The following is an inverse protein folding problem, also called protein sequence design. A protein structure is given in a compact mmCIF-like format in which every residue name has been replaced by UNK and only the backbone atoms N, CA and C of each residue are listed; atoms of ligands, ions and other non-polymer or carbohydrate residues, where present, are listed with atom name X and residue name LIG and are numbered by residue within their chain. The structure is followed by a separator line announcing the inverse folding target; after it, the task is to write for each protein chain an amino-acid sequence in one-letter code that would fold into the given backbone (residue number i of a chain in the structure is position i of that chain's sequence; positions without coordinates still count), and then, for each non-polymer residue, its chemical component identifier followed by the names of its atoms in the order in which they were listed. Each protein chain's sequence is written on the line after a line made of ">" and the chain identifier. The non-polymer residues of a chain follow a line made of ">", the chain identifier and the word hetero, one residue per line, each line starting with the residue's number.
data_IF_081802456443
#
_entry.id   IF_081802456443
#
_cell.length_a   1.000
_cell.length_b   1.000
_cell.length_c   1.000
_cell.angle_alpha   90.00
_cell.angle_beta   90.00
_cell.angle_gamma   90.00
#
_symmetry.space_group_name_H-M   'P 1'
#
loop_
_entity.id
_entity.type
_entity.pdbx_description
1 polymer ?
#
# COMPACT_ATOMS: atom_id res chain seq x y z
N UNK A 1 6.49 3.27 -5.55
CA UNK A 1 5.64 3.35 -4.01
C UNK A 1 5.05 3.89 -4.52
N UNK A 2 3.55 4.30 -4.29
CA UNK A 2 2.65 5.29 -4.43
C UNK A 2 2.84 6.37 -3.27
N UNK A 3 3.07 5.96 -2.00
CA UNK A 3 3.76 6.66 -0.87
C UNK A 3 5.30 6.76 -0.68
N UNK A 4 5.84 7.80 -0.36
CA UNK A 4 7.08 8.26 -0.14
C UNK A 4 7.49 7.87 1.00
N UNK A 5 9.00 7.25 1.09
CA UNK A 5 9.44 6.78 2.06
C UNK A 5 10.84 7.42 1.55
N UNK A 6 11.92 7.41 2.81
CA UNK A 6 13.25 7.90 2.38
C UNK A 6 14.01 5.91 2.51
N UNK A 7 13.33 5.29 3.40
CA UNK A 7 14.19 3.97 3.05
C UNK A 7 13.88 3.22 2.10
N UNK A 8 12.39 3.89 1.33
CA UNK A 8 11.99 3.37 -0.06
C UNK A 8 12.56 4.53 -1.35
N UNK A 9 11.66 5.20 -1.49
CA UNK A 9 11.80 6.21 -2.78
C UNK A 9 13.11 6.58 -2.71
N UNK A 10 13.34 7.74 -1.72
CA UNK A 10 14.61 8.47 -1.49
C UNK A 10 15.84 6.79 -1.79
N UNK A 11 15.76 6.28 -1.30
CA UNK A 11 16.97 5.05 -1.55
C UNK A 11 17.57 4.73 -3.05
N UNK A 12 15.96 4.43 -3.45
CA UNK A 12 16.71 4.54 -4.89
C UNK A 12 16.89 5.75 -5.71
N UNK A 13 16.27 6.77 -5.34
CA UNK A 13 16.70 8.00 -6.24
C UNK A 13 18.37 8.49 -5.70
N UNK A 14 18.62 8.28 -4.28
CA UNK A 14 19.88 8.40 -3.83
C UNK A 14 21.32 7.78 -4.56
N UNK A 15 20.88 6.44 -4.95
CA UNK A 15 21.85 5.69 -5.93
C UNK A 15 21.59 5.88 -6.71
N UNK A 16 20.85 6.28 -8.09
CA UNK A 16 20.71 7.30 -9.34
C UNK A 16 21.70 8.08 -9.34
N UNK A 17 21.18 9.55 -8.41
CA UNK A 17 21.90 10.52 -8.31
C UNK A 17 23.36 10.53 -8.02
N UNK A 18 23.59 9.48 -7.07
CA UNK A 18 25.08 8.96 -6.73
C UNK A 18 25.78 8.66 -8.23
N UNK A 19 25.05 7.85 -8.90
CA UNK A 19 25.82 7.22 -10.23
C UNK A 19 26.18 8.69 -11.33
N UNK A 20 24.78 9.61 -11.24
CA UNK A 20 24.51 10.53 -12.35
C UNK A 20 25.93 11.45 -11.85
N UNK A 21 25.87 11.94 -10.55
CA UNK A 21 27.27 12.57 -10.01
C UNK A 21 28.75 11.93 -10.37
N UNK A 22 28.72 10.76 -10.46
CA UNK A 22 30.05 10.44 -11.53
C UNK A 22 30.36 10.67 -13.06
N UNK A 23 29.26 10.92 -13.53
CA UNK A 23 28.75 11.11 -14.81
C UNK A 23 29.43 12.42 -15.46
N UNK A 24 30.34 12.31 -16.30
CA UNK A 24 30.72 13.34 -16.97
C UNK A 24 29.71 14.02 -17.83
N UNK A 25 29.27 13.45 -18.35
CA UNK A 25 28.02 13.44 -19.38
C UNK A 25 26.70 13.23 -18.65
N UNK A 26 26.09 13.69 -18.11
CA UNK A 26 24.59 13.41 -17.21
C UNK A 26 23.15 13.33 -18.64
N UNK A 27 22.80 12.69 -18.25
CA UNK A 27 21.41 12.54 -19.15
C UNK A 27 20.37 13.81 -18.08
N UNK A 28 19.17 13.97 -18.62
CA UNK A 28 17.86 14.54 -18.24
C UNK A 28 17.17 13.04 -17.19
N UNK A 29 17.08 13.59 -16.29
CA UNK A 29 16.40 12.95 -14.98
C UNK A 29 15.01 13.20 -14.37
N UNK A 30 13.81 12.50 -14.66
CA UNK A 30 12.99 13.07 -13.96
C UNK A 30 12.51 11.97 -13.05
N UNK A 31 12.02 12.19 -11.55
CA UNK A 31 11.98 11.35 -10.62
C UNK A 31 9.96 11.20 -10.48
N UNK A 32 9.34 10.23 -10.46
CA UNK A 32 7.78 10.38 -10.29
C UNK A 32 7.52 10.76 -9.05
N UNK A 33 7.07 11.70 -8.86
CA UNK A 33 6.32 12.20 -7.54
C UNK A 33 5.44 11.42 -6.80
N UNK A 34 5.42 11.28 -5.46
CA UNK A 34 4.44 9.83 -4.96
C UNK A 34 3.03 10.32 -5.43
N UNK A 35 2.51 9.59 -5.54
CA UNK A 35 0.89 9.82 -6.30
C UNK A 35 -0.24 8.78 -5.38
N UNK A 36 0.31 8.52 -4.09
CA UNK A 36 -0.93 8.01 -2.98
C UNK A 36 -2.18 8.70 -3.07
N UNK A 37 -2.59 9.91 -3.39
CA UNK A 37 -3.49 10.77 -3.27
C UNK A 37 -4.23 11.04 -4.58
N UNK A 38 -3.36 10.51 -5.61
CA UNK A 38 -3.54 10.36 -7.33
C UNK A 38 -5.25 9.84 -7.43
N UNK A 39 -6.24 10.67 -8.03
CA UNK A 39 -7.22 9.99 -8.28
C UNK A 39 -7.31 8.38 -9.24
N UNK A 40 -6.49 8.77 -10.29
CA UNK A 40 -6.10 7.78 -11.17
C UNK A 40 -5.72 6.35 -10.49
N UNK A 41 -4.84 6.48 -9.10
CA UNK A 41 -4.51 5.75 -8.43
C UNK A 41 -5.81 4.99 -7.25
N UNK A 42 -6.48 5.92 -7.01
CA UNK A 42 -7.70 5.74 -5.88
C UNK A 42 -8.28 5.05 -6.58
N UNK A 43 -8.73 5.50 -7.81
CA UNK A 43 -9.84 4.61 -8.55
C UNK A 43 -9.45 3.24 -8.90
N UNK A 44 -8.00 3.16 -9.57
CA UNK A 44 -7.48 1.71 -9.77
C UNK A 44 -7.71 0.97 -8.63
N UNK A 45 -7.26 1.57 -7.53
CA UNK A 45 -7.55 0.87 -5.87
C UNK A 45 -8.83 0.12 -6.06
N UNK A 46 -9.73 1.07 -5.98
CA UNK A 46 -11.56 0.99 -5.45
C UNK A 46 -11.93 -0.09 -6.52
N UNK A 47 -11.44 0.00 -7.88
CA UNK A 47 -12.06 -0.89 -8.92
C UNK A 47 -11.65 -2.17 -8.21
N UNK A 48 -10.38 -2.69 -8.39
CA UNK A 48 -9.49 -4.11 -8.09
C UNK A 48 -10.38 -4.81 -6.72
N UNK A 49 -10.31 -3.71 -6.26
CA UNK A 49 -10.98 -4.18 -4.50
C UNK A 49 -12.34 -4.75 -4.80
N UNK A 50 -13.29 -3.78 -5.45
CA UNK A 50 -14.94 -4.32 -5.26
C UNK A 50 -14.71 -5.43 -6.40
N UNK A 51 -14.02 -5.66 -7.78
CA UNK A 51 -14.16 -6.77 -7.87
C UNK A 51 -13.66 -7.54 -7.52
N UNK A 52 -13.08 -7.73 -6.27
CA UNK A 52 -12.27 -8.76 -5.63
C UNK A 52 -13.07 -9.15 -4.48
N UNK A 53 -14.11 -8.30 -3.72
CA UNK A 53 -15.33 -8.11 -2.73
C UNK A 53 -16.34 -9.10 -3.57
N UNK A 54 -16.05 -8.46 -4.87
CA UNK A 54 -17.65 -9.18 -5.38
C UNK A 54 -17.14 -10.63 -6.12
N UNK A 55 -16.00 -11.23 -5.52
CA UNK A 55 -15.92 -12.65 -5.93
C UNK A 55 -16.21 -13.59 -4.72
N UNK A 56 -16.10 -12.76 -3.33
CA UNK A 56 -16.41 -13.35 -1.96
C UNK A 56 -17.55 -14.04 -2.23
N UNK A 57 -17.62 -15.13 -1.13
CA UNK A 57 -18.94 -16.04 -0.59
C UNK A 57 -19.32 -15.52 0.30
N UNK A 58 -18.65 -14.20 1.27
CA UNK A 58 -19.12 -13.82 2.35
C UNK A 58 -19.22 -12.26 1.93
N UNK A 59 -20.01 -11.51 2.69
CA UNK A 59 -19.90 -9.68 3.17
C UNK A 59 -18.73 -9.65 4.40
N UNK A 60 -17.69 -8.84 4.03
CA UNK A 60 -16.61 -8.54 5.32
C UNK A 60 -17.06 -8.00 6.44
N UNK A 61 -17.05 -7.97 7.64
CA UNK A 61 -16.99 -6.97 8.74
C UNK A 61 -16.34 -5.70 8.37
N UNK A 62 -15.06 -5.93 8.65
CA UNK A 62 -14.20 -5.25 8.39
C UNK A 62 -13.29 -5.41 7.07
N UNK A 63 -12.89 -3.97 6.52
CA UNK A 63 -11.86 -4.09 5.41
C UNK A 63 -10.90 -3.16 6.11
N UNK A 64 -9.74 -4.24 5.83
CA UNK A 64 -8.52 -4.22 6.42
C UNK A 64 -7.19 -3.10 5.41
N UNK A 65 -6.91 -2.34 5.72
CA UNK A 65 -5.75 -1.51 4.55
C UNK A 65 -4.07 -1.74 5.69
N UNK A 66 -3.60 -2.70 5.20
CA UNK A 66 -2.29 -3.10 5.87
C UNK A 66 -1.07 -2.16 4.55
N UNK A 67 -0.29 -1.51 5.57
CA UNK A 67 1.04 -0.89 5.16
C UNK A 67 2.25 -1.71 5.72
N UNK A 68 2.97 -1.30 4.96
CA UNK A 68 4.89 -1.75 5.48
C UNK A 68 5.03 -0.87 6.65
N UNK A 69 4.72 -1.54 8.07
CA UNK A 69 5.43 -0.95 8.77
C UNK A 69 7.00 -0.09 8.70
N UNK A 70 6.79 0.90 9.85
CA UNK A 70 8.42 2.00 9.86
C UNK A 70 8.34 1.91 11.07
N UNK A 71 9.99 2.20 11.81
CA UNK A 71 10.17 2.68 13.21
C UNK A 71 9.17 4.06 13.28
N UNK A 72 8.55 4.15 14.15
CA UNK A 72 7.88 5.74 14.48
C UNK A 72 8.94 7.04 14.45
N UNK A 73 9.75 6.79 14.80
CA UNK A 73 11.33 7.59 14.61
C UNK A 73 11.52 8.25 12.87
N UNK A 74 11.19 7.25 12.17
CA UNK A 74 11.02 7.83 10.76
C UNK A 74 10.15 8.89 10.73
N UNK A 75 8.80 9.33 11.19
CA UNK A 75 7.79 10.27 11.15
C UNK A 75 8.19 11.54 11.62
N UNK A 76 8.74 11.17 12.90
CA UNK A 76 9.13 12.16 13.98
C UNK A 76 10.67 12.80 13.09
N UNK A 77 11.26 12.16 12.60
CA UNK A 77 12.29 12.51 11.45
C UNK A 77 11.65 13.56 9.82
N UNK A 78 10.32 13.94 9.94
CA UNK A 78 9.42 14.38 9.08
C UNK A 78 9.39 13.75 7.82
N UNK A 79 9.53 12.27 7.59
CA UNK A 79 9.21 11.43 6.97
C UNK A 79 7.97 11.09 6.46
N UNK A 80 6.85 11.35 5.30
CA UNK A 80 6.01 11.66 4.89
C UNK A 80 5.05 10.53 4.72
N UNK A 81 5.87 9.26 5.08
CA UNK A 81 5.24 8.12 4.68
C UNK A 81 4.01 7.90 5.48
N UNK A 82 3.59 7.91 6.92
CA UNK A 82 2.84 7.58 7.72
C UNK A 82 1.46 8.64 7.23
N UNK A 83 1.47 9.50 7.19
CA UNK A 83 0.71 10.57 7.08
C UNK A 83 0.24 10.10 5.40
N UNK A 84 1.14 9.74 4.08
CA UNK A 84 0.70 9.38 3.30
C UNK A 84 -0.28 8.02 3.08
N UNK A 85 0.20 6.96 4.12
CA UNK A 85 -0.70 5.78 4.32
C UNK A 85 -2.11 6.34 4.42
N UNK A 86 -1.97 7.27 6.02
CA UNK A 86 -3.40 7.33 6.04
C UNK A 86 -4.34 8.12 5.16
N UNK A 87 -3.84 9.17 4.45
CA UNK A 87 -4.13 9.78 3.59
C UNK A 87 -5.20 8.52 2.07
N UNK A 88 -4.12 7.86 1.68
CA UNK A 88 -4.29 6.87 0.89
C UNK A 88 -5.47 5.99 1.54
N UNK A 89 -5.50 5.43 2.62
CA UNK A 89 -6.40 4.63 3.02
C UNK A 89 -7.89 5.46 3.37
N UNK A 90 -7.82 6.79 3.43
CA UNK A 90 -9.08 8.18 4.04
C UNK A 90 -9.80 8.00 2.36
N UNK A 91 -9.22 8.34 1.27
CA UNK A 91 -9.68 8.41 0.20
C UNK A 91 -10.04 7.62 -0.59
N UNK A 92 -9.28 6.22 -0.45
CA UNK A 92 -10.17 4.90 -0.73
C UNK A 92 -11.31 4.18 0.23
N UNK A 93 -11.75 4.72 1.32
CA UNK A 93 -12.76 4.41 2.07
C UNK A 93 -13.45 5.25 1.80
N UNK A 94 -13.41 6.75 1.05
CA UNK A 94 -14.33 7.67 0.38
C UNK A 94 -15.12 7.21 -0.47
N UNK A 95 -13.89 6.28 -1.27
CA UNK A 95 -13.92 5.86 -2.77
C UNK A 95 -15.00 4.61 -3.10
N UNK A 96 -14.62 3.69 -1.88
CA UNK A 96 -15.50 2.60 -1.26
C UNK A 96 -16.94 2.80 -1.65
N UNK A 97 -17.16 4.13 -0.43
CA UNK A 97 -18.41 4.54 0.90
C UNK A 97 -18.57 3.48 1.71
N UNK A 98 -17.33 2.93 2.30
CA UNK A 98 -17.11 2.66 3.43
C UNK A 98 -16.10 2.69 4.49
N UNK A 99 -16.01 2.46 5.56
CA UNK A 99 -14.61 2.42 6.80
C UNK A 99 -13.96 1.76 6.41
N UNK A 100 -12.58 2.25 6.75
CA UNK A 100 -11.36 0.63 6.40
C UNK A 100 -10.43 1.00 7.84
N UNK A 101 -9.93 0.13 8.03
CA UNK A 101 -9.00 -0.05 9.40
C UNK A 101 -7.97 -0.11 8.52
N UNK A 102 -6.78 0.97 9.57
CA UNK A 102 -5.50 1.15 8.50
C UNK A 102 -4.59 0.07 9.54
N UNK A 103 -3.68 -0.32 9.15
CA UNK A 103 -2.66 -0.94 10.00
C UNK A 103 -1.25 -0.64 9.49
N UNK A 104 -0.62 -1.56 10.16
CA UNK A 104 1.48 -1.45 9.95
C UNK A 104 1.68 -2.85 10.23
N UNK A 105 2.26 -3.24 8.91
CA UNK A 105 2.62 -4.95 8.95
C UNK A 105 4.07 -5.05 9.27
N UNK A 106 5.16 -6.28 9.61
CA UNK A 106 6.58 -6.45 9.27
C UNK A 106 7.44 -5.93 10.52
N UNK A 107 6.82 -5.45 11.29
CA UNK A 107 7.84 -5.01 12.27
C UNK A 107 8.95 -5.83 12.35
N UNK A 108 10.13 -5.52 13.05
CA UNK A 108 11.15 -6.14 13.40
C UNK A 108 12.15 -5.48 14.36
N UNK A 109 12.90 -6.28 15.03
CA UNK A 109 13.80 -5.59 16.11
C UNK A 109 13.12 -4.97 17.52
N UNK A 110 13.61 -4.85 18.34
CA UNK A 110 12.98 -3.83 19.55
C UNK A 110 12.78 -2.20 18.86
N UNK A 111 12.82 -1.52 17.73
CA UNK A 111 12.25 -0.13 18.05
C UNK A 111 10.77 -0.25 17.97
N UNK A 112 10.23 1.18 18.13
CA UNK A 112 8.62 1.74 18.40
C UNK A 112 8.72 1.65 17.02
N UNK A 113 7.31 1.23 16.87
CA UNK A 113 6.91 1.20 15.64
C UNK A 113 5.66 1.78 15.24
N UNK A 114 5.05 2.00 13.65
CA UNK A 114 4.13 2.68 13.78
C UNK A 114 3.15 1.53 13.84
N UNK A 115 1.70 2.30 14.74
CA UNK A 115 0.51 1.50 15.02
C UNK A 115 -0.76 2.33 14.47
N UNK A 116 -1.84 1.23 14.16
CA UNK A 116 -1.68 -0.16 15.25
C UNK A 116 -1.05 -1.36 14.06
N UNK A 117 -0.20 -2.16 14.85
CA UNK A 117 0.10 -3.22 13.91
C UNK A 117 -0.97 -4.20 13.51
N UNK A 118 -0.04 -4.94 12.26
CA UNK A 118 -1.43 -5.63 11.64
C UNK A 118 -1.92 -7.32 12.50
N UNK A 119 -0.85 -7.63 13.09
CA UNK A 119 -0.52 -9.15 13.73
C UNK A 119 -1.90 -8.52 15.00
N UNK A 120 -1.33 -7.81 15.69
CA UNK A 120 -2.31 -7.49 16.93
C UNK A 120 -3.86 -7.02 16.84
N UNK A 121 -3.67 -6.09 15.56
CA UNK A 121 -5.14 -6.15 15.22
C UNK A 121 -5.92 -7.15 14.83
N UNK A 122 -5.72 -7.76 13.57
CA UNK A 122 -6.33 -8.66 13.73
C UNK A 122 -6.71 -10.33 14.41
N UNK A 123 -5.72 -10.31 15.61
CA UNK A 123 -5.90 -11.24 16.36
C UNK A 123 -6.99 -10.70 17.48
N UNK A 124 -7.21 -8.95 18.04
CA UNK A 124 -8.25 -8.53 18.66
C UNK A 124 -9.35 -8.63 17.99
N UNK A 125 -9.36 -8.36 16.82
CA UNK A 125 -11.18 -8.37 15.93
C UNK A 125 -11.82 -9.27 16.52
N UNK A 126 -11.67 -10.29 16.35
CA UNK A 126 -12.71 -11.64 16.71
C UNK A 126 -13.77 -11.14 18.17
N UNK A 127 -12.79 -10.88 19.21
CA UNK A 127 -13.22 -10.62 19.82
C UNK A 127 -14.38 -9.13 20.38
N UNK A 128 -13.91 -7.98 19.08
CA UNK A 128 -15.16 -7.20 19.08
C UNK A 128 -15.48 -7.71 17.99
N UNK A 129 -16.41 -8.83 18.01
CA UNK A 129 -17.17 -8.94 16.98
C UNK A 129 -17.45 -8.92 15.84
N UNK A 130 -15.91 -8.60 15.08
CA UNK A 130 -15.26 -8.86 13.60
C UNK A 130 -15.34 -9.78 13.72
N UNK A 131 -16.00 -11.14 12.48
CA UNK A 131 -15.92 -12.48 12.39
C UNK A 131 -15.17 -12.66 10.79
N UNK A 132 -15.36 -11.76 10.17
CA UNK A 132 -15.25 -11.73 9.19
C UNK A 132 -14.46 -10.46 7.91
N UNK A 133 -12.81 -11.20 7.53
CA UNK A 133 -12.31 -9.40 7.99
C UNK A 133 -11.57 -9.70 6.19
N UNK A 134 -11.61 -8.94 5.23
CA UNK A 134 -10.57 -8.91 3.79
C UNK A 134 -9.25 -7.63 4.15
N UNK A 135 -8.27 -8.15 3.68
CA UNK A 135 -7.50 -7.08 3.64
C UNK A 135 -6.56 -6.94 2.33
N UNK A 136 -5.88 -5.91 2.88
CA UNK A 136 -5.49 -5.01 0.95
C UNK A 136 -4.76 -4.22 1.49
N UNK A 137 -3.64 -4.54 0.13
CA UNK A 137 -2.17 -4.01 0.74
C UNK A 137 -1.57 -2.94 0.03
N UNK A 138 -2.40 -1.33 -0.09
CA UNK A 138 -2.18 -0.64 -1.54
C UNK A 138 -0.44 -0.01 -1.36
N UNK A 139 -0.07 -0.47 -0.26
CA UNK A 139 1.60 0.46 0.03
C UNK A 139 2.75 -0.71 -1.42
N UNK A 140 2.19 -1.60 -1.69
CA UNK A 140 2.76 -1.81 -3.04
C UNK A 140 2.09 -2.23 -4.51
N UNK A 141 2.76 -2.00 -5.24
CA UNK A 141 2.13 -2.24 -6.84
C UNK A 141 1.96 -3.54 -7.24
N UNK A 142 2.86 -4.67 -6.75
CA UNK A 142 3.06 -6.10 -6.43
C UNK A 142 2.71 -6.66 -5.44
N UNK A 143 2.69 -8.17 -5.31
CA UNK A 143 2.49 -8.82 -4.73
C UNK A 143 4.21 -9.53 -4.26
N UNK A 144 4.06 -9.42 -3.11
CA UNK A 144 5.52 -9.95 -2.34
C UNK A 144 5.70 -10.65 -1.34
N UNK A 145 6.58 -10.80 -0.74
CA UNK A 145 6.49 -12.09 0.22
C UNK A 145 5.58 -11.90 1.57
N UNK A 146 5.95 -10.62 1.93
CA UNK A 146 4.74 -10.20 2.98
C UNK A 146 3.43 -9.67 2.45
N UNK A 147 3.05 -9.62 1.57
CA UNK A 147 1.91 -9.86 1.80
C UNK A 147 1.11 -11.38 1.23
N UNK A 148 2.17 -12.02 0.51
CA UNK A 148 1.36 -13.31 0.38
C UNK A 148 1.99 -14.44 1.54
N UNK A 149 2.87 -14.36 2.44
CA UNK A 149 3.34 -15.25 3.66
C UNK A 149 3.09 -14.29 4.71
N UNK A 150 3.16 -12.71 5.15
CA UNK A 150 2.74 -12.29 6.70
C UNK A 150 1.29 -12.12 6.52
N UNK A 151 0.40 -11.89 5.31
CA UNK A 151 -1.12 -11.51 5.54
C UNK A 151 -1.42 -12.44 5.17
N UNK A 152 -1.51 -13.55 3.86
CA UNK A 152 -2.32 -13.78 3.43
C UNK A 152 -2.48 -15.81 3.81
N UNK A 153 -1.20 -15.99 5.04
CA UNK A 153 -1.45 -16.88 5.19
C UNK A 153 -1.08 -16.79 7.07
N UNK A 154 0.07 -16.12 7.66
CA UNK A 154 -0.09 -15.68 9.03
C UNK A 154 -1.00 -15.32 9.31
N UNK A 155 -1.16 -13.80 8.63
CA UNK A 155 -3.00 -12.79 9.43
C UNK A 155 -3.64 -14.12 8.99
N UNK A 156 -3.61 -14.98 8.33
CA UNK A 156 -5.16 -15.47 8.42
C UNK A 156 -5.39 -16.58 9.58
N UNK A 157 -4.04 -17.25 9.64
CA UNK A 157 -3.92 -18.33 11.01
C UNK A 157 -4.11 -17.28 12.38
N UNK A 158 -3.59 -16.22 12.57
CA UNK A 158 -4.06 -15.47 13.70
C UNK A 158 -5.13 -14.90 13.67
N UNK A 159 -6.02 -14.57 12.61
CA UNK A 159 -7.59 -14.53 12.88
C UNK A 159 -8.14 -15.47 13.27
N UNK A 160 -8.35 -16.56 12.51
CA UNK A 160 -9.29 -17.70 12.38
C UNK A 160 -8.21 -18.79 13.93
N UNK A 161 -7.49 -18.42 14.60
CA UNK A 161 -7.11 -18.70 15.68
C UNK A 161 -8.22 -17.96 17.13
N UNK A 162 -8.26 -16.86 16.52
CA UNK A 162 -8.90 -15.53 17.81
C UNK A 162 -10.38 -15.86 17.68
N UNK A 163 -10.84 -16.47 16.84
CA UNK A 163 -11.95 -17.15 16.32
C UNK A 163 -12.93 -16.28 15.71
N UNK A 164 -12.14 -16.06 14.19
CA UNK A 164 -12.68 -15.57 12.87
C UNK A 164 -13.21 -16.60 12.54
N UNK A 165 -13.78 -16.38 11.14
CA UNK A 165 -14.58 -17.04 10.67
C UNK A 165 -14.42 -16.90 9.25
N UNK A 166 -13.87 -15.95 8.68
CA UNK A 166 -13.68 -15.73 7.25
C UNK A 166 -12.63 -14.77 6.87
N UNK A 167 -11.98 -14.99 6.36
CA UNK A 167 -10.82 -14.35 6.21
C UNK A 167 -10.23 -14.65 4.48
N UNK A 168 -10.21 -12.96 3.50
CA UNK A 168 -9.48 -13.09 2.34
C UNK A 168 -8.36 -11.77 2.04
N UNK A 169 -7.40 -12.02 1.67
CA UNK A 169 -6.27 -11.21 1.00
C UNK A 169 -7.11 -10.40 -0.20
N UNK A 170 -7.01 -9.25 -1.05
CA UNK A 170 -7.00 -9.38 -2.05
C UNK A 170 -5.77 -8.89 -2.31
N UNK A 171 -5.29 -9.62 -3.90
CA UNK A 171 -4.15 -9.23 -4.49
C UNK A 171 -3.94 -7.67 -4.68
N UNK A 172 -2.54 -6.89 -4.54
CA UNK A 172 -1.95 -5.58 -5.41
C UNK A 172 -2.42 -5.99 -6.79
N UNK A 173 -2.49 -4.60 -7.31
CA UNK A 173 -2.55 -4.51 -8.74
C UNK A 173 -1.88 -5.20 -9.80
N UNK A 174 -0.67 -5.51 -8.73
CA UNK A 174 0.23 -6.34 -10.27
C UNK A 174 0.12 -6.10 -11.86
N UNK A 175 -0.04 -7.43 -12.47
CA UNK A 175 0.17 -6.69 -13.98
C UNK A 175 -1.57 -6.50 -14.49
N UNK A 176 -2.38 -6.19 -13.38
CA UNK A 176 -3.94 -6.50 -14.51
C UNK A 176 -4.09 -5.07 -15.33
N UNK A 177 -4.98 -5.44 -16.04
CA UNK A 177 -4.88 -4.30 -16.74
C UNK A 177 -5.33 -2.54 -16.21
N UNK A 178 -6.09 -2.71 -15.08
CA UNK A 178 -6.30 -1.69 -13.77
C UNK A 178 -5.29 -0.93 -13.65
N UNK A 179 -4.02 -1.89 -13.66
CA UNK A 179 -3.09 -1.68 -12.96
C UNK A 179 -1.72 -0.86 -13.74
N UNK A 180 -2.02 -1.36 -14.76
CA UNK A 180 -1.07 -0.71 -15.87
C UNK A 180 -1.65 0.37 -17.00
N UNK A 181 -2.82 -0.03 -16.43
CA UNK A 181 -3.76 1.71 -17.59
C UNK A 181 -3.26 2.75 -16.22
N UNK A 182 -3.44 2.44 -14.99
CA UNK A 182 -2.99 3.53 -13.77
C UNK A 182 -1.74 4.03 -14.38
N UNK A 183 -0.67 3.34 -14.01
CA UNK A 183 0.58 3.34 -14.71
C UNK A 183 1.05 3.69 -15.67
N UNK A 184 0.36 3.32 -17.08
CA UNK A 184 0.48 4.38 -18.44
C UNK A 184 -0.11 6.14 -18.27
N UNK A 185 -1.34 5.75 -17.57
CA UNK A 185 -2.05 7.30 -17.12
C UNK A 185 -0.67 8.18 -16.23
N UNK A 186 -0.35 7.71 -15.23
CA UNK A 186 0.29 8.49 -14.57
C UNK A 186 1.64 8.78 -15.40
N UNK A 187 2.60 7.59 -15.93
CA UNK A 187 3.66 7.99 -16.46
C UNK A 187 3.21 9.38 -17.99
N UNK A 188 2.16 9.29 -18.60
CA UNK A 188 2.52 9.78 -19.79
C UNK A 188 2.56 11.33 -19.10
N UNK A 189 1.14 11.71 -18.13
CA UNK A 189 1.21 12.72 -17.10
C UNK A 189 2.68 13.53 -17.23
N UNK A 190 3.80 12.47 -16.29
CA UNK A 190 4.81 12.73 -15.94
C UNK A 190 6.07 13.12 -16.99
N UNK A 191 5.14 12.71 -18.66
CA UNK A 191 6.37 13.27 -19.43
C UNK A 191 5.90 13.68 -20.35
N UNK A 192 5.13 14.48 -19.98
CA UNK A 192 4.13 16.09 -21.10
C UNK A 192 6.00 17.04 -21.01
N UNK A 193 5.53 17.41 -22.34
CA UNK A 193 6.80 18.26 -22.67
C UNK A 193 8.39 17.81 -22.46
N UNK A 194 8.40 16.47 -22.22
CA UNK A 194 9.65 15.60 -23.29
C UNK A 194 9.50 15.05 -24.69
N UNK A 195 7.71 14.57 -24.31
CA UNK A 195 8.00 14.03 -25.63
C UNK A 195 7.58 14.52 -26.76
N UNK A 196 7.92 14.79 -27.83
CA UNK A 196 7.43 15.96 -28.76
C UNK A 196 6.34 15.83 -29.27
N UNK A 197 5.52 16.73 -29.67
CA UNK A 197 4.21 16.95 -30.06
C UNK A 197 3.90 15.44 -30.92
N UNK A 198 3.28 14.85 -31.07
CA UNK A 198 2.93 13.67 -32.26
C UNK A 198 2.41 14.46 -33.77
#
# INVERSE_FOLDING_TARGET
>A
YPQYCAATTATANDKAFELLRAMRWQPALRTLPPYYDDPVHIEALRTSIAAGLATLDFVPDALVVSFHGMPARTLALGDPYHCQCQKTARLLGEALGRPVTVTFQSRFGSAIWLEPATDTTLEAMPAQGVKKVVVVAPGFSSDCLETLEEIAIRGREQFEEAGGTHFAYLPCLNDTPTGIDMLRTLLARELEGWRRPA
#
